data_IF_129363809040
#
_entry.id   IF_129363809040
#
_cell.length_a   1.000
_cell.length_b   1.000
_cell.length_c   1.000
_cell.angle_alpha   90.00
_cell.angle_beta   90.00
_cell.angle_gamma   90.00
#
_symmetry.space_group_name_H-M   'P 1'
#
loop_
_entity.id
_entity.type
_entity.pdbx_description
1 polymer ?
#
# COMPACT_ATOMS: atom_id res chain seq x y z
N UNK A 1 9.44 17.02 -34.27
CA UNK A 1 7.63 16.65 -34.52
C UNK A 1 7.69 17.16 -35.76
N UNK A 2 7.32 16.03 -37.00
CA UNK A 2 7.47 17.02 -38.62
C UNK A 2 5.82 17.88 -38.79
N UNK A 3 5.86 18.30 -39.51
CA UNK A 3 4.53 19.01 -39.75
C UNK A 3 3.29 18.22 -39.89
N UNK A 4 3.05 16.98 -40.19
CA UNK A 4 2.26 16.01 -40.02
C UNK A 4 2.06 15.44 -38.46
N UNK A 5 2.63 16.16 -37.21
CA UNK A 5 2.89 15.25 -36.14
C UNK A 5 3.56 14.29 -35.56
N UNK A 6 4.55 13.65 -36.93
CA UNK A 6 5.19 12.16 -36.62
C UNK A 6 6.31 12.30 -35.89
N UNK A 7 6.95 11.69 -35.43
CA UNK A 7 9.07 11.92 -34.73
C UNK A 7 9.28 10.75 -35.93
N UNK A 8 10.41 11.40 -35.98
CA UNK A 8 11.15 10.20 -36.86
C UNK A 8 12.24 9.36 -36.39
N UNK A 9 12.22 8.46 -36.18
CA UNK A 9 13.31 7.60 -34.36
C UNK A 9 13.59 6.28 -35.67
N UNK A 10 14.98 6.57 -35.55
CA UNK A 10 15.70 5.49 -36.63
C UNK A 10 15.20 5.36 -37.80
N UNK A 11 14.82 6.36 -38.97
CA UNK A 11 14.52 6.81 -40.05
C UNK A 11 13.22 6.13 -40.33
N UNK A 12 12.28 5.53 -38.94
CA UNK A 12 11.27 5.01 -39.19
C UNK A 12 10.22 6.62 -38.57
N UNK A 13 8.90 7.19 -39.47
CA UNK A 13 7.72 7.35 -38.96
C UNK A 13 7.07 6.76 -37.94
N UNK A 14 7.36 7.44 -36.35
CA UNK A 14 6.23 7.58 -35.07
C UNK A 14 5.34 8.23 -34.92
N UNK A 15 4.28 7.33 -34.55
CA UNK A 15 3.13 8.61 -34.13
C UNK A 15 3.18 8.51 -32.33
N UNK A 16 2.99 9.79 -31.66
CA UNK A 16 2.68 9.13 -30.17
C UNK A 16 1.44 9.57 -30.05
N UNK A 17 0.76 8.70 -29.21
CA UNK A 17 -0.84 8.81 -28.78
C UNK A 17 -0.58 8.99 -27.13
N UNK A 18 -1.51 10.14 -26.65
CA UNK A 18 -2.04 9.92 -25.65
C UNK A 18 -3.00 9.18 -25.17
N UNK A 19 -2.14 8.45 -23.76
CA UNK A 19 -2.67 7.45 -22.81
C UNK A 19 -3.74 7.65 -22.07
N UNK A 20 -4.79 7.48 -21.44
CA UNK A 20 -5.93 8.01 -20.91
C UNK A 20 -5.42 7.10 -19.43
N UNK A 21 -5.20 7.89 -18.62
CA UNK A 21 -4.78 6.91 -17.00
C UNK A 21 -5.33 7.53 -15.93
N UNK A 22 -5.35 6.67 -14.68
CA UNK A 22 -5.98 7.19 -13.48
C UNK A 22 -5.41 8.16 -13.02
N UNK A 23 -6.41 9.64 -13.08
CA UNK A 23 -5.78 10.89 -12.02
C UNK A 23 -5.38 10.54 -10.36
N UNK A 24 -4.18 11.00 -9.87
CA UNK A 24 -3.63 10.84 -8.40
C UNK A 24 -5.10 11.54 -7.66
N UNK A 25 -5.39 10.39 -6.88
CA UNK A 25 -6.77 10.92 -5.57
C UNK A 25 -6.72 9.55 -5.03
N UNK A 26 -8.17 9.13 -4.27
CA UNK A 26 -8.53 8.44 -3.50
C UNK A 26 -10.41 7.80 -4.12
N UNK A 27 -9.72 6.41 -4.10
CA UNK A 27 -10.74 5.71 -5.50
C UNK A 27 -11.40 4.75 -4.27
N UNK A 28 -12.86 4.22 -4.09
CA UNK A 28 -13.77 3.78 -3.43
C UNK A 28 -14.36 2.64 -4.14
N UNK A 29 -14.71 1.26 -4.06
CA UNK A 29 -15.70 0.50 -4.35
C UNK A 29 -15.80 -0.61 -3.63
N UNK A 30 -17.01 -0.56 -3.80
CA UNK A 30 -17.86 -1.90 -3.12
C UNK A 30 -17.85 -2.96 -4.48
N UNK A 31 -17.30 -4.35 -4.00
CA UNK A 31 -17.69 -5.07 -4.56
C UNK A 31 -18.39 -6.36 -3.77
N UNK A 32 -19.64 -6.73 -3.97
CA UNK A 32 -20.60 -7.52 -3.66
C UNK A 32 -20.13 -9.55 -4.14
N UNK A 33 -19.64 -10.07 -3.26
CA UNK A 33 -19.26 -11.81 -3.69
C UNK A 33 -20.03 -12.53 -3.99
N UNK A 34 -19.83 -13.18 -4.24
CA UNK A 34 -21.42 -14.57 -4.29
C UNK A 34 -21.99 -15.19 -3.23
N UNK A 35 -21.23 -14.96 -2.50
CA UNK A 35 -21.70 -15.22 -0.72
C UNK A 35 -22.46 -13.95 0.06
N UNK A 36 -22.26 -13.30 -0.98
CA UNK A 36 -23.68 -11.91 -0.47
C UNK A 36 -22.95 -11.09 0.80
N UNK A 37 -21.46 -11.19 1.02
CA UNK A 37 -20.95 -10.11 1.39
C UNK A 37 -19.93 -9.27 0.78
N UNK A 38 -20.03 -8.21 1.02
CA UNK A 38 -19.91 -7.23 0.10
C UNK A 38 -18.10 -6.73 1.10
N UNK A 39 -17.08 -6.66 -0.19
CA UNK A 39 -15.92 -5.83 0.34
C UNK A 39 -15.52 -4.92 -0.02
N UNK A 40 -14.89 -3.88 0.53
CA UNK A 40 -14.79 -2.41 0.55
C UNK A 40 -13.68 -2.10 -0.27
N UNK A 41 -12.99 -1.46 -0.87
CA UNK A 41 -11.40 -0.93 -1.30
C UNK A 41 -11.39 0.44 -1.38
N UNK A 42 -10.71 0.85 -0.95
CA UNK A 42 -9.87 1.72 -1.21
C UNK A 42 -8.55 1.83 -1.96
N UNK A 43 -8.39 2.55 -2.75
CA UNK A 43 -7.38 2.77 -3.75
C UNK A 43 -6.76 3.98 -3.90
N UNK A 44 -5.48 4.61 -3.15
CA UNK A 44 -4.61 6.08 -3.48
C UNK A 44 -3.56 5.71 -3.70
N UNK A 45 -3.74 6.66 -4.71
CA UNK A 45 -2.75 6.63 -6.36
C UNK A 45 -2.06 8.33 -6.16
N UNK A 46 -0.57 8.12 -5.81
CA UNK A 46 -0.27 9.52 -5.58
C UNK A 46 0.43 9.55 -7.03
N UNK A 47 0.59 11.16 -7.44
CA UNK A 47 1.09 11.56 -8.78
C UNK A 47 2.33 10.81 -9.17
N UNK A 48 3.19 10.51 -7.97
CA UNK A 48 4.46 10.13 -8.49
C UNK A 48 4.07 8.28 -8.56
N UNK A 49 3.22 7.76 -9.04
CA UNK A 49 3.02 6.32 -8.87
C UNK A 49 2.91 5.26 -8.33
N UNK A 50 2.65 5.86 -7.07
CA UNK A 50 2.69 5.21 -5.83
C UNK A 50 1.28 4.43 -5.80
N UNK A 51 1.07 3.17 -5.39
CA UNK A 51 -0.46 2.68 -4.94
C UNK A 51 -0.21 2.11 -4.07
N UNK A 52 -1.16 2.50 -3.00
CA UNK A 52 -1.92 1.72 -1.51
C UNK A 52 -3.03 1.46 -1.89
N UNK A 53 -3.81 0.08 -1.76
CA UNK A 53 -4.82 -0.68 -1.79
C UNK A 53 -5.36 -1.13 -0.16
N UNK A 54 -6.42 -0.08 0.64
CA UNK A 54 -6.76 -1.20 1.90
C UNK A 54 -8.03 -1.60 1.29
N UNK A 55 -7.87 -2.89 2.08
CA UNK A 55 -9.15 -3.75 1.86
C UNK A 55 -9.90 -4.26 3.03
N UNK A 56 -11.15 -4.10 2.80
CA UNK A 56 -12.58 -4.26 4.82
C UNK A 56 -12.72 -5.40 4.24
N UNK A 57 -11.87 -6.71 4.57
CA UNK A 57 -12.12 -8.16 4.31
C UNK A 57 -13.44 -9.25 4.84
N UNK A 58 -14.63 -9.81 4.66
CA UNK A 58 -15.74 -10.44 5.23
C UNK A 58 -15.51 -10.47 6.70
N UNK A 59 -14.75 -10.60 7.24
CA UNK A 59 -14.45 -10.74 8.68
C UNK A 59 -14.26 -9.52 9.07
N UNK A 60 -14.67 -8.27 8.43
CA UNK A 60 -14.46 -7.01 9.11
C UNK A 60 -12.38 -6.94 9.33
N UNK A 61 -11.85 -7.09 8.81
CA UNK A 61 -10.45 -7.05 8.85
C UNK A 61 -10.35 -6.06 7.66
N UNK A 62 -9.07 -5.60 7.76
CA UNK A 62 -8.55 -4.30 6.95
C UNK A 62 -7.15 -4.65 6.68
N UNK A 63 -7.06 -4.61 5.13
CA UNK A 63 -5.68 -5.19 4.53
C UNK A 63 -5.20 -4.25 3.84
N UNK A 64 -3.84 -4.29 3.87
CA UNK A 64 -3.24 -3.08 3.03
C UNK A 64 -2.84 -4.08 1.90
N UNK A 65 -2.28 -3.48 0.66
CA UNK A 65 -1.37 -3.75 -0.48
C UNK A 65 -0.79 -2.21 -0.84
N UNK A 66 0.57 -2.43 -1.21
CA UNK A 66 1.33 -1.34 -1.42
C UNK A 66 2.29 -1.84 -2.60
N UNK A 67 1.79 -1.16 -3.51
CA UNK A 67 2.11 -1.19 -5.01
C UNK A 67 2.02 -2.41 -5.34
N UNK A 68 0.99 -3.23 -5.32
CA UNK A 68 0.16 -4.50 -5.73
C UNK A 68 1.43 -5.22 -5.11
N UNK A 69 2.01 -5.59 -3.87
CA UNK A 69 2.42 -6.73 -3.51
C UNK A 69 1.16 -7.27 -2.48
N UNK A 70 1.97 -7.96 -1.69
CA UNK A 70 1.24 -9.27 -0.92
C UNK A 70 0.15 -8.46 0.28
N UNK A 71 -0.62 -8.93 0.60
CA UNK A 71 -1.67 -8.63 1.49
C UNK A 71 -1.17 -8.30 2.94
N UNK A 72 -1.06 -7.17 3.67
CA UNK A 72 -0.34 -7.02 4.88
C UNK A 72 -1.05 -6.20 5.52
N UNK A 73 -1.52 -6.73 7.00
CA UNK A 73 -2.41 -5.90 8.05
C UNK A 73 -2.24 -4.93 8.13
N UNK A 74 -3.28 -3.98 8.31
CA UNK A 74 -2.69 -2.17 8.48
C UNK A 74 -2.32 -1.86 9.87
N UNK A 75 -2.38 -2.52 10.75
CA UNK A 75 -1.57 -2.83 12.21
C UNK A 75 -0.09 -2.79 12.00
N UNK A 76 0.30 -3.89 10.87
CA UNK A 76 1.79 -3.60 10.57
C UNK A 76 2.20 -2.91 10.02
N UNK A 77 1.45 -2.07 8.76
CA UNK A 77 1.86 -0.73 8.28
C UNK A 77 2.13 0.35 9.56
N UNK A 78 0.95 0.79 10.55
CA UNK A 78 0.95 1.71 11.18
C UNK A 78 1.62 1.76 12.24
N UNK A 79 2.09 0.37 12.67
CA UNK A 79 3.16 0.26 13.61
C UNK A 79 4.55 0.18 12.92
N UNK A 80 4.93 0.03 11.92
CA UNK A 80 6.27 0.08 11.54
C UNK A 80 6.46 1.88 10.76
N UNK A 81 5.18 2.77 10.68
CA UNK A 81 5.22 4.28 10.30
C UNK A 81 5.54 4.60 11.94
N UNK A 82 5.76 3.46 13.31
CA UNK A 82 5.71 4.31 14.39
C UNK A 82 4.78 4.37 15.33
N UNK A 83 3.52 3.97 15.03
CA UNK A 83 2.70 4.53 15.66
C UNK A 83 2.22 3.41 16.53
N UNK A 84 1.89 3.71 17.93
CA UNK A 84 1.61 2.47 18.95
C UNK A 84 0.07 1.72 18.57
N UNK A 85 0.26 0.80 19.22
CA UNK A 85 -1.32 0.29 19.18
C UNK A 85 -2.38 1.66 19.87
N UNK A 86 -2.22 1.86 21.13
CA UNK A 86 -2.94 2.62 21.72
C UNK A 86 -3.53 4.01 21.04
N UNK A 87 -2.57 4.48 20.31
CA UNK A 87 -2.42 5.59 19.34
C UNK A 87 -3.32 5.47 19.22
N UNK A 88 -2.75 4.18 17.84
CA UNK A 88 -4.01 3.93 16.98
C UNK A 88 -5.27 3.82 17.44
N UNK A 89 -5.61 3.32 18.26
CA UNK A 89 -6.73 2.75 18.84
C UNK A 89 -7.80 4.20 19.61
N UNK A 90 -6.78 5.15 19.63
CA UNK A 90 -7.91 6.33 20.40
C UNK A 90 -7.65 6.99 18.69
N UNK A 91 -6.91 7.23 17.72
CA UNK A 91 -6.97 8.74 16.87
C UNK A 91 -8.21 7.84 15.52
N UNK A 92 -8.90 6.30 15.91
CA UNK A 92 -9.37 5.90 14.62
C UNK A 92 -11.40 5.97 15.04
N UNK A 93 -11.94 6.17 14.02
CA UNK A 93 -13.38 6.33 14.41
C UNK A 93 -14.12 5.31 14.82
N UNK A 94 -13.29 3.84 14.38
CA UNK A 94 -13.69 2.98 14.59
C UNK A 94 -13.27 1.64 15.30
N UNK A 95 -12.79 1.68 16.39
CA UNK A 95 -11.93 1.12 16.94
C UNK A 95 -11.91 -0.54 16.91
N UNK A 96 -13.09 -1.15 16.98
CA UNK A 96 -13.97 -2.49 16.79
C UNK A 96 -13.25 -3.14 16.14
N UNK A 97 -12.57 -2.53 14.94
CA UNK A 97 -12.43 -3.10 13.73
C UNK A 97 -10.75 -3.82 13.86
N UNK A 98 -10.33 -3.14 14.44
CA UNK A 98 -8.74 -3.66 14.94
C UNK A 98 -8.28 -4.58 15.75
N UNK A 99 -9.76 -4.79 16.90
CA UNK A 99 -9.77 -5.49 18.37
C UNK A 99 -9.53 -6.98 17.53
N UNK A 100 -9.86 -7.18 16.15
CA UNK A 100 -9.99 -8.33 15.45
C UNK A 100 -8.86 -9.01 15.36
N UNK A 101 -7.60 -8.08 15.15
CA UNK A 101 -6.36 -8.28 14.80
C UNK A 101 -5.39 -8.45 16.35
N UNK A 102 -6.16 -7.83 16.96
CA UNK A 102 -4.98 -7.89 18.40
C UNK A 102 -4.86 -9.54 19.15
N UNK A 103 -6.00 -10.20 18.81
CA UNK A 103 -5.91 -11.68 19.21
C UNK A 103 -4.79 -12.30 18.41
N UNK A 104 -3.93 -11.96 17.00
CA UNK A 104 -2.95 -12.45 16.48
C UNK A 104 -1.92 -11.74 16.93
N UNK A 105 -1.43 -12.68 17.72
CA UNK A 105 -0.15 -13.01 18.61
C UNK A 105 1.41 -12.02 18.10
N UNK A 106 1.09 -11.62 16.63
CA UNK A 106 2.58 -11.39 16.11
C UNK A 106 2.76 -9.98 16.15
N UNK A 107 1.89 -9.23 16.52
CA UNK A 107 2.22 -7.74 16.30
C UNK A 107 2.61 -7.66 18.06
N UNK A 108 4.15 -7.59 17.50
CA UNK A 108 5.17 -7.14 18.53
C UNK A 108 5.69 -6.18 17.77
N UNK A 109 6.90 -5.47 19.01
CA UNK A 109 7.49 -4.78 19.52
C UNK A 109 7.52 -3.91 17.68
N UNK A 110 7.51 -2.10 17.67
CA UNK A 110 8.21 -1.81 16.27
C UNK A 110 9.21 -2.03 15.64
N UNK A 111 9.94 -2.75 15.86
CA UNK A 111 11.60 -3.40 15.43
C UNK A 111 10.60 -4.67 14.08
N UNK A 112 9.63 -5.48 14.78
CA UNK A 112 8.86 -6.46 14.09
C UNK A 112 8.27 -6.24 13.05
N UNK A 113 7.32 -5.29 13.20
CA UNK A 113 6.58 -4.76 12.40
C UNK A 113 7.05 -3.74 11.54
N UNK A 114 8.52 -3.71 11.17
CA UNK A 114 8.96 -2.84 10.17
C UNK A 114 9.87 -3.63 9.26
N UNK A 115 10.06 -5.40 10.30
CA UNK A 115 10.91 -6.65 9.33
C UNK A 115 9.84 -7.35 8.82
N UNK A 116 8.43 -7.39 9.59
CA UNK A 116 7.38 -7.95 8.62
C UNK A 116 6.90 -7.51 7.55
N UNK A 117 6.46 -6.17 7.12
CA UNK A 117 6.67 -5.33 6.57
C UNK A 117 7.65 -5.39 5.37
N UNK A 118 8.61 -4.95 5.69
CA UNK A 118 10.09 -5.21 4.69
C UNK A 118 10.06 -6.68 4.02
N UNK A 119 10.12 -7.84 4.50
CA UNK A 119 9.66 -9.30 3.79
C UNK A 119 8.56 -9.38 3.04
N UNK A 120 7.46 -8.61 3.36
CA UNK A 120 6.66 -8.84 2.28
C UNK A 120 6.40 -8.09 1.53
N UNK A 121 6.88 -6.59 1.76
CA UNK A 121 7.33 -5.72 0.77
C UNK A 121 8.11 -6.15 -0.43
N UNK A 122 9.58 -6.48 -0.10
CA UNK A 122 10.52 -7.09 -0.92
C UNK A 122 10.49 -8.38 -1.36
N UNK A 123 9.39 -9.21 -0.98
CA UNK A 123 9.19 -10.32 -1.08
C UNK A 123 10.19 -11.94 -0.91
N UNK A 124 11.00 -11.20 0.13
CA UNK A 124 12.42 -12.25 0.64
C UNK A 124 12.13 -13.09 1.53
N UNK A 125 12.27 -14.12 1.48
CA UNK A 125 12.39 -15.47 2.18
C UNK A 125 13.81 -15.38 2.86
N UNK A 126 13.12 -15.17 4.25
CA UNK A 126 14.66 -15.12 4.89
C UNK A 126 14.69 -14.38 6.41
N UNK A 127 15.04 -15.19 7.25
CA UNK A 127 15.50 -14.46 8.76
C UNK A 127 16.31 -12.94 8.61
N UNK A 128 15.61 -12.08 8.25
CA UNK A 128 15.46 -10.64 8.27
C UNK A 128 16.07 -9.98 9.68
N UNK A 129 17.38 -9.72 9.85
CA UNK A 129 17.43 -9.49 11.13
C UNK A 129 17.53 -7.24 10.96
N UNK A 130 16.52 -7.08 12.14
CA UNK A 130 16.12 -5.39 11.99
C UNK A 130 17.43 -4.54 12.06
N UNK A 131 17.45 -3.56 11.09
CA UNK A 131 18.87 -2.71 11.58
C UNK A 131 18.34 -1.46 10.92
N UNK A 132 18.60 -0.38 11.48
CA UNK A 132 18.84 0.99 11.36
C UNK A 132 18.62 1.74 10.32
N UNK A 133 19.57 1.26 9.14
CA UNK A 133 19.30 0.83 7.87
C UNK A 133 18.06 1.22 6.82
N UNK A 134 17.55 -0.18 7.49
CA UNK A 134 16.41 -0.67 6.98
C UNK A 134 14.91 0.72 7.12
N UNK A 135 14.68 0.43 8.94
CA UNK A 135 13.65 1.61 8.53
C UNK A 135 13.85 2.62 7.95
N UNK A 136 15.12 3.47 7.96
CA UNK A 136 15.32 4.53 6.93
C UNK A 136 15.02 4.29 5.03
N UNK A 137 15.63 3.15 4.89
CA UNK A 137 14.98 2.76 3.32
C UNK A 137 13.90 2.96 2.93
N UNK A 138 13.48 1.78 4.27
CA UNK A 138 11.66 1.84 3.98
C UNK A 138 10.90 3.05 4.46
N UNK A 139 11.15 4.07 5.03
CA UNK A 139 10.96 5.43 5.23
C UNK A 139 10.85 6.32 3.65
N UNK A 140 12.33 5.80 3.07
CA UNK A 140 12.92 6.42 2.19
C UNK A 140 11.78 5.96 1.00
N UNK A 141 11.56 4.77 0.92
CA UNK A 141 10.60 4.28 0.38
C UNK A 141 9.32 4.41 -0.15
N UNK A 142 8.86 4.67 1.21
CA UNK A 142 7.21 5.32 1.73
C UNK A 142 7.23 6.66 1.48
N UNK A 143 8.06 7.64 1.97
CA UNK A 143 8.04 8.71 2.10
C UNK A 143 8.51 9.58 0.69
N UNK A 144 9.16 9.27 0.07
CA UNK A 144 10.02 9.84 -1.21
C UNK A 144 9.50 9.50 -2.15
N UNK A 145 8.37 8.80 -1.92
CA UNK A 145 7.07 9.80 -2.86
C UNK A 145 6.56 10.66 -2.25
N UNK A 146 7.72 12.15 -2.64
CA UNK A 146 7.76 13.47 -2.52
C UNK A 146 6.06 13.47 -2.18
N UNK A 147 5.38 13.28 -0.95
CA UNK A 147 4.48 14.91 -0.80
C UNK A 147 4.87 16.12 -0.93
#
# INVERSE_FOLDING_TARGET
>A
MTSLGAFIVNGIYRIVINQILQSPGIYYQSELKDNGISVYTGTIISDWGGRLELEIDRKARIWVRVSRQQKLSILVLLSAMGLNIREILENVCYPELFLSFLNDKKIGSKENAILEFYQQFACVEGDAVFSESLSKDLQKKILSTKM
#
